data_IF_617014967877
#
_entry.id   IF_617014967877
#
_cell.length_a   1.000
_cell.length_b   1.000
_cell.length_c   1.000
_cell.angle_alpha   90.00
_cell.angle_beta   90.00
_cell.angle_gamma   90.00
#
_symmetry.space_group_name_H-M   'P 1'
#
loop_
_entity.id
_entity.type
_entity.pdbx_description
1 polymer ?
#
# COMPACT_ATOMS: atom_id res chain seq x y z
N UNK A 1 3.52 -12.79 3.50
CA UNK A 1 4.19 -14.06 3.23
C UNK A 1 5.38 -13.35 2.37
N UNK A 2 5.51 -12.34 1.82
CA UNK A 2 6.74 -12.33 0.77
C UNK A 2 6.92 -13.00 -0.10
N UNK A 3 5.75 -12.76 -0.69
CA UNK A 3 5.74 -14.33 -2.56
C UNK A 3 6.39 -15.03 -2.24
N UNK A 4 6.20 -15.81 -0.90
CA UNK A 4 6.76 -17.40 -1.09
C UNK A 4 6.07 -18.22 -1.14
N UNK A 5 4.92 -18.59 -1.69
CA UNK A 5 3.72 -19.54 -1.73
C UNK A 5 2.99 -19.32 -2.97
N UNK A 6 2.93 -20.46 -3.41
CA UNK A 6 1.83 -20.74 -4.87
C UNK A 6 0.72 -20.20 -4.83
N UNK A 7 0.15 -20.14 -5.41
CA UNK A 7 -1.71 -19.45 -5.65
C UNK A 7 -2.38 -20.30 -4.62
N UNK A 8 -2.38 -22.06 -5.13
CA UNK A 8 -2.77 -22.55 -3.98
C UNK A 8 -2.66 -22.96 -3.20
N UNK A 9 -1.21 -22.51 -2.13
CA UNK A 9 -0.90 -22.79 -0.82
C UNK A 9 -1.39 -21.72 -0.27
N UNK A 10 -1.41 -20.38 -1.03
CA UNK A 10 -1.92 -19.18 -0.47
C UNK A 10 -3.23 -19.09 -0.53
N UNK A 11 -3.95 -19.27 -1.01
CA UNK A 11 -5.40 -19.91 -0.67
C UNK A 11 -5.56 -20.99 0.30
N UNK A 12 -5.55 -21.80 0.63
CA UNK A 12 -4.77 -22.60 1.77
C UNK A 12 -4.53 -21.94 3.10
N UNK A 13 -3.44 -20.85 3.29
CA UNK A 13 -3.35 -20.21 4.06
C UNK A 13 -4.31 -19.12 4.51
N UNK A 14 -4.87 -18.27 3.60
CA UNK A 14 -5.91 -17.30 3.77
C UNK A 14 -7.18 -18.38 4.09
N UNK A 15 -7.68 -19.09 3.93
CA UNK A 15 -8.75 -20.03 4.44
C UNK A 15 -8.55 -20.67 6.15
N UNK A 16 -6.91 -20.76 6.14
CA UNK A 16 -6.79 -21.16 7.66
C UNK A 16 -6.63 -20.24 8.44
N UNK A 17 -6.86 -18.62 8.41
CA UNK A 17 -6.46 -17.36 9.18
C UNK A 17 -7.98 -16.60 9.21
N UNK A 18 -9.27 -17.33 8.12
CA UNK A 18 -10.32 -16.66 8.51
C UNK A 18 -10.68 -16.50 9.49
N UNK A 19 -10.91 -17.23 10.31
CA UNK A 19 -11.13 -17.27 11.96
C UNK A 19 -10.70 -16.01 12.84
N UNK A 20 -9.65 -15.70 12.50
CA UNK A 20 -8.87 -14.17 13.21
C UNK A 20 -9.13 -12.89 12.13
N UNK A 21 -10.17 -13.11 11.42
CA UNK A 21 -10.44 -11.78 10.97
C UNK A 21 -8.84 -10.62 10.63
N UNK A 22 -8.12 -11.06 9.85
CA UNK A 22 -6.96 -10.52 9.45
C UNK A 22 -7.36 -9.22 8.93
N UNK A 23 -7.42 -8.25 8.80
CA UNK A 23 -6.71 -6.64 8.10
C UNK A 23 -6.78 -7.17 6.53
N UNK A 24 -5.47 -7.86 6.48
CA UNK A 24 -5.19 -8.27 5.35
C UNK A 24 -4.12 -9.67 5.68
N UNK A 25 -4.17 -10.40 4.44
CA UNK A 25 -3.31 -11.32 3.83
C UNK A 25 -1.87 -10.47 2.99
N UNK A 26 -0.84 -10.11 3.01
CA UNK A 26 -0.30 -9.63 1.92
C UNK A 26 0.97 -10.09 1.35
N UNK A 27 1.20 -9.98 -0.28
CA UNK A 27 1.97 -10.42 -0.77
C UNK A 27 2.22 -11.95 -0.80
N UNK A 28 1.02 -12.62 -1.45
CA UNK A 28 0.57 -14.20 -0.81
C UNK A 28 2.12 -15.00 -1.93
N UNK A 29 1.89 -14.32 -3.28
CA UNK A 29 2.25 -15.02 -4.40
C UNK A 29 2.94 -14.29 -5.06
N UNK A 30 4.23 -14.34 -6.24
CA UNK A 30 4.78 -13.67 -6.79
C UNK A 30 3.55 -13.18 -7.86
N UNK A 31 3.82 -11.94 -8.39
CA UNK A 31 2.46 -11.51 -9.47
C UNK A 31 2.28 -10.80 -10.49
N UNK A 32 3.83 -10.84 -10.95
CA UNK A 32 3.87 -10.73 -12.63
C UNK A 32 2.68 -11.45 -13.30
N UNK A 33 2.30 -12.37 -13.33
CA UNK A 33 1.13 -13.25 -13.61
C UNK A 33 0.19 -12.60 -12.68
N UNK A 34 -0.80 -11.66 -13.38
CA UNK A 34 -1.68 -11.04 -12.50
C UNK A 34 -3.02 -12.38 -12.30
N UNK A 35 -3.10 -12.84 -13.28
CA UNK A 35 -3.74 -14.64 -12.69
C UNK A 35 -3.80 -15.07 -12.21
N UNK A 36 -2.59 -15.28 -11.21
CA UNK A 36 -1.79 -16.15 -10.00
C UNK A 36 -3.38 -15.87 -9.25
N UNK A 37 -3.57 -14.46 -8.77
CA UNK A 37 -4.73 -14.19 -7.66
C UNK A 37 -5.88 -14.74 -7.72
N UNK A 38 -6.29 -15.28 -8.87
CA UNK A 38 -7.44 -15.59 -9.27
C UNK A 38 -7.82 -16.91 -8.19
N UNK A 39 -6.90 -17.74 -8.20
CA UNK A 39 -6.98 -19.04 -7.23
C UNK A 39 -7.36 -18.59 -6.38
N UNK A 40 -6.48 -17.87 -5.33
CA UNK A 40 -6.78 -17.34 -3.65
C UNK A 40 -8.22 -16.22 -3.91
N UNK A 41 -8.23 -15.82 -4.58
CA UNK A 41 -9.64 -15.34 -4.49
C UNK A 41 -10.88 -15.75 -4.34
N UNK A 42 -10.51 -17.19 -4.95
CA UNK A 42 -12.14 -18.18 -5.32
C UNK A 42 -12.53 -19.04 -4.23
N UNK A 43 -10.99 -18.98 -2.88
CA UNK A 43 -10.73 -19.89 -2.02
C UNK A 43 -10.79 -19.31 -0.59
N UNK A 44 -11.19 -17.99 -0.78
CA UNK A 44 -10.97 -17.36 0.80
C UNK A 44 -11.73 -15.94 0.83
N UNK A 45 -11.81 -15.76 2.05
CA UNK A 45 -12.73 -14.60 2.35
C UNK A 45 -11.58 -13.57 3.12
N UNK A 46 -10.16 -14.06 3.02
CA UNK A 46 -9.36 -13.22 3.90
C UNK A 46 -9.04 -12.07 3.02
N UNK A 47 -8.90 -10.67 3.67
CA UNK A 47 -8.45 -9.79 2.64
C UNK A 47 -7.31 -10.02 2.10
N UNK A 48 -6.85 -9.19 0.61
CA UNK A 48 -5.75 -9.70 0.07
C UNK A 48 -5.00 -8.29 -0.18
N UNK A 49 -3.68 -8.07 0.08
CA UNK A 49 -2.90 -6.80 -0.52
C UNK A 49 -1.67 -7.29 -1.51
N UNK A 50 -1.51 -6.50 -2.09
CA UNK A 50 -0.31 -6.81 -2.96
C UNK A 50 0.08 -5.28 -3.61
N UNK A 51 1.45 -4.97 -3.69
CA UNK A 51 1.97 -4.18 -4.91
C UNK A 51 3.13 -3.31 -3.93
N UNK A 52 3.79 -3.62 -3.27
CA UNK A 52 4.90 -3.06 -2.67
C UNK A 52 6.00 -2.37 -4.00
N UNK A 53 6.05 -3.75 -4.63
CA UNK A 53 7.00 -3.97 -5.71
C UNK A 53 6.54 -3.42 -7.36
N UNK A 54 5.77 -3.11 -7.30
CA UNK A 54 5.17 -2.31 -8.50
C UNK A 54 5.29 -0.67 -8.96
N UNK A 55 5.62 -0.42 -10.17
CA UNK A 55 5.99 0.85 -10.90
C UNK A 55 4.90 1.53 -11.80
N UNK A 56 3.97 0.34 -12.08
CA UNK A 56 2.78 1.01 -13.03
C UNK A 56 1.02 0.86 -12.51
N UNK A 57 0.20 1.73 -13.38
CA UNK A 57 -1.11 0.78 -13.32
C UNK A 57 -1.16 -0.33 -13.99
N UNK A 58 -0.33 -0.33 -15.05
CA UNK A 58 -0.36 -1.70 -15.76
C UNK A 58 0.32 -2.81 -14.71
N UNK A 59 0.57 -3.22 -14.03
CA UNK A 59 1.23 -4.15 -12.85
C UNK A 59 0.00 -4.64 -12.15
N UNK A 60 -1.29 -3.64 -11.88
CA UNK A 60 -2.13 -4.32 -10.81
C UNK A 60 -3.81 -3.85 -11.73
N UNK A 61 -3.66 -3.78 -12.84
CA UNK A 61 -5.13 -3.45 -13.89
C UNK A 61 -5.64 -4.59 -13.72
N UNK A 62 -5.23 -5.82 -14.19
CA UNK A 62 -6.01 -7.01 -13.82
C UNK A 62 -6.43 -7.48 -12.86
N UNK A 63 -5.55 -7.14 -11.67
CA UNK A 63 -6.06 -7.42 -10.18
C UNK A 63 -7.13 -6.65 -9.76
N UNK A 64 -7.24 -5.85 -9.94
CA UNK A 64 -8.25 -4.35 -9.62
C UNK A 64 -8.99 -4.99 -10.17
N UNK A 65 -9.39 -4.44 -11.26
CA UNK A 65 -11.05 -4.66 -12.50
C UNK A 65 -11.20 -5.90 -12.14
N UNK A 66 -10.83 -7.22 -11.83
CA UNK A 66 -10.95 -8.83 -11.71
C UNK A 66 -11.70 -8.67 -9.82
N UNK A 67 -10.94 -7.82 -9.11
CA UNK A 67 -11.65 -7.25 -7.49
C UNK A 67 -10.77 -9.08 -7.13
N UNK A 68 -9.51 -8.96 -7.64
CA UNK A 68 -8.62 -10.00 -6.86
C UNK A 68 -7.53 -9.85 -5.77
N UNK A 69 -8.11 -8.11 -5.52
CA UNK A 69 -7.42 -7.97 -4.36
C UNK A 69 -8.47 -6.97 -3.54
N UNK A 70 -7.87 -6.29 -2.16
CA UNK A 70 -8.56 -5.12 -1.12
C UNK A 70 -8.54 -4.22 -0.96
N UNK A 71 -6.98 -3.91 -1.20
CA UNK A 71 -6.16 -3.16 -0.77
C UNK A 71 -4.52 -3.04 -1.67
N UNK A 72 -4.68 -1.83 -2.42
CA UNK A 72 -3.09 -1.71 -3.53
C UNK A 72 -2.27 -0.94 -2.65
N UNK A 73 -0.85 -1.88 -2.58
CA UNK A 73 -0.05 -1.00 -1.84
C UNK A 73 1.29 -0.38 -2.68
N UNK A 74 0.97 -0.18 -3.68
CA UNK A 74 2.12 0.72 -4.89
C UNK A 74 2.50 1.92 -3.58
N UNK A 75 3.84 2.57 -4.27
CA UNK A 75 4.09 3.58 -2.95
C UNK A 75 4.46 4.98 -4.53
N UNK A 76 4.46 6.09 -3.71
CA UNK A 76 4.15 7.33 -4.80
C UNK A 76 5.91 7.62 -5.45
N UNK A 77 6.85 7.03 -4.66
CA UNK A 77 8.37 6.54 -5.01
C UNK A 77 8.24 5.92 -6.22
N UNK A 78 7.87 4.70 -5.95
CA UNK A 78 7.71 3.58 -7.19
C UNK A 78 7.18 3.49 -8.44
N UNK A 79 5.54 4.18 -8.48
CA UNK A 79 4.63 4.03 -8.63
C UNK A 79 4.44 5.41 -9.61
N UNK A 80 5.38 6.52 -9.88
CA UNK A 80 5.24 7.28 -10.74
C UNK A 80 4.45 8.73 -10.04
N UNK A 81 4.96 9.03 -8.56
CA UNK A 81 4.66 10.26 -8.04
C UNK A 81 3.27 10.33 -7.95
N UNK A 82 2.95 11.46 -6.96
CA UNK A 82 1.32 12.22 -6.88
C UNK A 82 0.37 11.77 -7.97
N UNK A 83 0.94 11.85 -9.06
CA UNK A 83 0.20 12.40 -10.63
C UNK A 83 0.01 10.38 -11.23
N UNK A 84 0.95 9.68 -11.01
CA UNK A 84 0.79 7.91 -11.12
C UNK A 84 -0.41 7.67 -10.07
N UNK A 85 0.12 7.72 -9.29
CA UNK A 85 -0.17 6.75 -8.06
C UNK A 85 -2.12 7.72 -7.68
N UNK A 86 -2.12 8.71 -8.09
CA UNK A 86 -3.58 9.49 -8.08
C UNK A 86 -4.28 8.82 -8.84
N UNK A 87 -3.87 7.97 -10.12
CA UNK A 87 -4.64 7.43 -11.08
C UNK A 87 -4.51 5.75 -11.02
N UNK A 88 -3.50 5.52 -10.31
CA UNK A 88 -4.21 4.24 -9.32
C UNK A 88 -5.39 4.06 -8.49
N UNK A 89 -5.25 4.89 -7.76
CA UNK A 89 -6.29 4.75 -6.48
C UNK A 89 -7.45 5.19 -7.34
N UNK A 90 -7.85 6.11 -7.80
CA UNK A 90 -8.79 6.49 -8.44
C UNK A 90 -9.62 5.06 -9.50
N UNK A 91 -8.39 4.32 -10.25
CA UNK A 91 -9.42 3.60 -10.61
C UNK A 91 -9.66 2.28 -9.47
N UNK A 92 -8.81 2.10 -8.95
CA UNK A 92 -8.99 0.93 -7.29
C UNK A 92 -10.09 1.14 -7.14
N UNK A 93 -10.15 2.77 -6.73
CA UNK A 93 -12.18 3.07 -6.28
C UNK A 93 -13.03 2.34 -7.35
N UNK A 94 -13.22 2.46 -8.49
CA UNK A 94 -14.10 1.82 -9.53
C UNK A 94 -14.58 0.47 -8.60
N UNK A 95 -13.82 -0.12 -7.96
CA UNK A 95 -14.12 -1.69 -7.94
C UNK A 95 -13.97 -2.05 -6.06
N UNK A 96 -13.74 -0.44 -5.59
CA UNK A 96 -14.20 -1.02 -3.94
C UNK A 96 -12.77 -0.91 -3.08
N UNK A 97 -11.54 -1.23 -4.41
CA UNK A 97 -10.07 -1.30 -3.48
C UNK A 97 -9.60 -0.19 -2.79
N UNK A 98 -8.86 -0.29 -2.28
CA UNK A 98 -8.71 0.52 -0.82
C UNK A 98 -6.87 1.26 -1.20
N UNK A 99 -6.85 2.37 -0.84
CA UNK A 99 -5.29 2.63 -0.48
C UNK A 99 -4.95 1.85 0.47
N UNK A 100 -3.27 1.03 0.40
CA UNK A 100 -2.76 0.71 1.34
C UNK A 100 -1.13 0.43 1.31
N UNK A 101 -1.15 2.24 0.94
CA UNK A 101 0.54 2.14 0.67
C UNK A 101 1.77 1.72 1.75
N UNK A 102 2.91 0.56 0.57
CA UNK A 102 4.21 0.64 1.76
C UNK A 102 4.79 1.31 2.01
N UNK A 103 4.85 1.62 3.20
CA UNK A 103 5.78 2.48 4.35
C UNK A 103 7.13 1.76 5.32
N UNK A 104 7.71 1.51 4.49
CA UNK A 104 9.28 0.91 5.03
C UNK A 104 10.38 1.93 5.19
N UNK A 105 11.31 1.79 5.90
CA UNK A 105 12.60 2.57 6.47
C UNK A 105 13.36 2.90 4.95
N UNK A 106 12.91 2.14 4.12
CA UNK A 106 13.98 2.52 2.50
C UNK A 106 13.13 3.86 1.57
N UNK A 107 11.66 4.01 1.71
CA UNK A 107 11.20 5.09 1.37
C UNK A 107 11.63 6.47 2.58
N UNK A 108 12.21 7.82 1.71
CA UNK A 108 12.86 8.32 2.41
C UNK A 108 11.16 8.95 3.39
N UNK A 109 11.61 9.98 3.88
CA UNK A 109 11.38 11.07 4.52
C UNK A 109 10.67 11.93 3.81
N UNK A 110 11.08 12.31 2.73
CA UNK A 110 10.13 13.07 1.72
C UNK A 110 8.94 11.91 1.23
N UNK A 111 8.97 10.67 0.54
CA UNK A 111 7.91 10.47 0.50
C UNK A 111 7.04 9.52 1.46
N UNK A 112 7.39 10.09 2.73
CA UNK A 112 6.35 9.74 4.10
C UNK A 112 5.65 11.04 3.95
N UNK A 113 6.17 12.07 3.94
CA UNK A 113 5.43 13.42 3.82
C UNK A 113 4.19 13.63 3.01
N UNK A 114 4.90 12.79 1.48
CA UNK A 114 3.95 13.63 0.62
C UNK A 114 2.81 11.94 0.50
N UNK A 115 3.09 11.55 0.84
CA UNK A 115 2.24 10.24 1.04
C UNK A 115 0.94 10.08 2.23
N UNK A 116 1.33 10.91 3.30
CA UNK A 116 0.57 11.86 4.03
C UNK A 116 0.00 12.84 4.04
N UNK A 117 0.10 13.47 2.76
CA UNK A 117 -0.46 14.29 2.14
C UNK A 117 -2.04 14.14 1.35
N UNK A 118 -1.44 12.77 0.43
CA UNK A 118 -2.15 11.50 -0.18
C UNK A 118 -3.28 11.16 0.30
N UNK A 119 -3.00 10.46 1.80
CA UNK A 119 -3.78 9.77 2.71
C UNK A 119 -4.82 10.57 2.79
N UNK A 120 -4.66 11.49 3.42
CA UNK A 120 -5.11 12.77 3.93
C UNK A 120 -6.65 12.89 3.17
N UNK A 121 -5.81 13.11 1.80
CA UNK A 121 -7.30 13.40 0.36
C UNK A 121 -7.57 12.39 0.09
N UNK A 122 -7.56 11.03 -0.16
CA UNK A 122 -7.88 9.89 -1.35
C UNK A 122 -9.01 9.03 -0.22
N UNK A 123 -10.38 9.11 -1.09
CA UNK A 123 -11.43 8.64 -0.65
C UNK A 123 -10.93 7.10 -0.27
N UNK A 124 -10.36 6.35 -1.07
CA UNK A 124 -10.57 5.12 -0.81
C UNK A 124 -9.36 4.90 0.27
N UNK A 125 -8.93 5.47 0.97
CA UNK A 125 -8.18 5.19 1.63
C UNK A 125 -8.45 4.16 2.62
N UNK A 126 -7.02 3.13 2.59
CA UNK A 126 -7.23 1.97 3.55
C UNK A 126 -6.66 2.17 4.51
N UNK A 127 -5.13 2.46 4.84
CA UNK A 127 -4.30 2.42 5.53
C UNK A 127 -3.00 3.22 5.58
N UNK A 128 -1.93 3.78 6.06
CA UNK A 128 -0.71 3.72 5.87
C UNK A 128 0.26 3.37 6.90
N UNK A 129 1.19 2.20 6.31
CA UNK A 129 2.00 1.83 6.94
C UNK A 129 3.67 2.87 7.00
N UNK A 130 4.20 2.48 8.65
CA UNK A 130 5.05 3.27 9.04
C UNK A 130 5.83 2.72 10.29
N UNK A 131 6.97 1.93 9.15
CA UNK A 131 8.10 1.54 9.55
C UNK A 131 9.10 1.94 10.61
N UNK A 132 8.81 3.67 10.84
CA UNK A 132 10.10 4.17 11.58
C UNK A 132 10.65 5.10 11.28
N UNK A 133 11.53 5.90 11.20
CA UNK A 133 12.76 6.65 10.71
C UNK A 133 13.69 6.55 11.99
N UNK A 134 15.06 6.42 11.49
CA UNK A 134 15.69 6.32 13.15
C UNK A 134 16.03 7.79 13.07
N UNK A 135 16.31 8.41 14.58
CA UNK A 135 16.62 10.42 14.39
C UNK A 135 17.44 10.32 13.57
N UNK A 136 19.11 9.61 13.48
CA UNK A 136 19.58 10.37 12.40
C UNK A 136 18.96 10.39 11.14
N UNK A 137 18.40 9.85 10.54
CA UNK A 137 17.61 9.75 9.61
C UNK A 137 16.66 10.79 9.39
N UNK A 138 15.83 11.33 10.62
CA UNK A 138 15.39 12.33 10.96
C UNK A 138 15.88 13.98 10.85
N UNK A 139 17.46 13.86 11.45
CA UNK A 139 17.96 14.91 11.36
C UNK A 139 18.73 15.50 10.09
N UNK A 140 18.54 14.34 8.93
CA UNK A 140 18.92 14.65 7.90
C UNK A 140 17.25 15.69 6.91
N UNK A 141 16.72 14.80 6.91
CA UNK A 141 14.70 15.20 6.81
C UNK A 141 14.24 16.22 7.88
N UNK A 142 14.50 17.10 8.29
CA UNK A 142 13.96 18.33 9.20
C UNK A 142 11.61 18.09 8.27
N UNK A 143 11.07 17.38 9.44
CA UNK A 143 9.52 17.25 9.04
C UNK A 143 9.18 17.93 9.97
N UNK A 144 7.66 17.67 9.47
CA UNK A 144 6.58 18.70 10.32
C UNK A 144 5.12 17.97 10.81
N UNK A 145 4.94 16.28 10.08
CA UNK A 145 4.09 15.60 10.45
C UNK A 145 4.32 15.07 11.52
N UNK A 146 2.93 15.10 12.46
CA UNK A 146 2.68 14.28 13.35
C UNK A 146 2.03 12.95 13.47
N UNK A 147 1.90 12.17 14.81
CA UNK A 147 1.78 10.92 15.37
C UNK A 147 0.94 11.15 16.57
N UNK A 148 -0.02 10.65 16.45
CA UNK A 148 -1.32 11.26 17.74
C UNK A 148 -2.33 9.80 17.74
N UNK A 149 -1.84 9.34 19.03
CA UNK A 149 -3.23 7.69 18.91
C UNK A 149 -3.33 7.12 18.23
N UNK A 150 -2.28 6.95 17.34
CA UNK A 150 -2.43 5.60 16.01
C UNK A 150 -2.67 6.17 14.75
N UNK A 151 -3.01 7.84 14.75
CA UNK A 151 -2.98 8.20 13.49
C UNK A 151 -2.16 9.57 13.67
N UNK A 152 -1.45 9.37 11.54
CA UNK A 152 -0.72 10.25 11.72
C UNK A 152 -1.45 11.26 10.35
N UNK A 153 -0.78 12.65 10.64
CA UNK A 153 -1.34 13.97 10.25
C UNK A 153 0.09 14.94 9.40
N UNK A 154 -0.29 15.24 7.88
CA UNK A 154 0.55 16.01 7.23
C UNK A 154 0.88 16.87 8.03
N UNK A 155 1.55 17.94 7.91
CA UNK A 155 2.00 19.16 8.51
C UNK A 155 1.21 20.58 7.61
N UNK A 156 0.67 21.43 8.02
CA UNK A 156 0.15 22.41 7.33
C UNK A 156 0.90 23.62 6.32
N UNK A 157 2.21 23.02 6.90
CA UNK A 157 3.15 24.16 5.73
C UNK A 157 3.08 23.83 4.13
N UNK A 158 2.92 24.81 3.34
CA UNK A 158 3.34 25.00 2.42
C UNK A 158 4.21 24.17 1.67
N UNK A 159 3.42 23.64 0.28
CA UNK A 159 4.48 22.38 -0.38
C UNK A 159 4.07 20.71 0.78
N UNK A 160 4.62 19.92 0.73
CA UNK A 160 5.41 18.86 1.58
C UNK A 160 5.21 18.82 3.06
N UNK A 161 6.10 20.21 3.36
CA UNK A 161 6.52 20.19 4.85
C UNK A 161 7.56 19.38 4.84
N UNK A 162 8.66 18.92 4.23
CA UNK A 162 9.97 18.14 4.57
C UNK A 162 10.71 19.11 3.96
N UNK A 163 12.11 18.88 4.74
CA UNK A 163 13.01 19.53 3.98
C UNK A 163 14.44 18.54 3.87
N UNK A 164 15.41 18.71 3.23
CA UNK A 164 16.88 18.04 3.10
C UNK A 164 18.18 19.16 3.45
N UNK A 165 19.00 18.78 4.48
CA UNK A 165 20.06 19.20 5.15
C UNK A 165 21.34 18.40 4.59
#
# INVERSE_FOLDING_TARGET
>A
MHHRLTPIEAARFGKSIEDYRMFWMEDPTPAENQECFRLIRQHTVTPIAVGEVFNSIWDCKQLIEEQLIDYIRTTLTHAGGITGMRRIADFASLYQVRTGSHGPSDLSPVCMAAALHFDLWVPNFGVQEYMGYSEQMLEVFPHNWTFDNGYMHPGEKPGLGIELR
#
